data_IF_578562106404
#
_entry.id   IF_578562106404
#
_cell.length_a   1.000
_cell.length_b   1.000
_cell.length_c   1.000
_cell.angle_alpha   90.00
_cell.angle_beta   90.00
_cell.angle_gamma   90.00
#
_symmetry.space_group_name_H-M   'P 1'
#
loop_
_entity.id
_entity.type
_entity.pdbx_description
1 polymer ?
#
# COMPACT_ATOMS: atom_id res chain seq x y z
N UNK A 1 15.30 -0.86 -1.02
CA UNK A 1 15.14 -1.69 0.05
C UNK A 1 13.57 -2.49 -0.05
N UNK A 2 13.11 -3.08 0.49
CA UNK A 2 11.77 -4.25 0.44
C UNK A 2 11.61 -4.23 2.18
N UNK A 3 10.14 -3.54 2.39
CA UNK A 3 9.64 -4.18 3.78
C UNK A 3 8.34 -4.63 3.48
N UNK A 4 7.98 -6.06 4.29
CA UNK A 4 6.41 -6.17 4.26
C UNK A 4 5.81 -5.81 5.74
N UNK A 5 4.71 -5.96 5.00
CA UNK A 5 3.60 -5.56 6.37
C UNK A 5 2.16 -6.01 6.18
N UNK A 6 1.60 -5.65 7.14
CA UNK A 6 0.21 -6.08 6.91
C UNK A 6 -0.67 -4.81 7.41
N UNK A 7 -1.77 -4.83 6.82
CA UNK A 7 -3.04 -4.19 6.64
C UNK A 7 -4.08 -4.67 7.38
N UNK A 8 -4.63 -4.48 8.34
CA UNK A 8 -5.72 -4.86 9.21
C UNK A 8 -7.10 -3.87 8.85
N UNK A 9 -8.24 -4.44 8.55
CA UNK A 9 -9.22 -4.02 8.17
C UNK A 9 -10.26 -4.31 8.72
N UNK A 10 -11.36 -3.97 9.80
CA UNK A 10 -12.91 -3.97 10.19
C UNK A 10 -13.69 -3.79 9.31
N UNK A 11 -14.53 -4.74 8.98
CA UNK A 11 -14.81 -4.62 7.51
C UNK A 11 -16.19 -5.17 8.51
N UNK A 12 -17.12 -4.92 8.92
CA UNK A 12 -18.78 -5.36 9.53
C UNK A 12 -18.42 -6.34 10.47
N UNK A 13 -17.65 -6.25 11.34
CA UNK A 13 -17.02 -7.06 12.33
C UNK A 13 -16.23 -8.10 12.26
N UNK A 14 -15.56 -8.49 10.71
CA UNK A 14 -14.78 -9.12 10.25
C UNK A 14 -13.32 -8.84 10.10
N UNK A 15 -12.75 -8.92 10.54
CA UNK A 15 -11.24 -8.27 10.43
C UNK A 15 -10.34 -8.76 8.98
N UNK A 16 -10.05 -8.49 7.97
CA UNK A 16 -9.55 -8.58 6.89
C UNK A 16 -8.02 -7.94 6.90
N UNK A 17 -7.28 -9.42 6.58
CA UNK A 17 -5.88 -9.00 6.78
C UNK A 17 -5.38 -9.36 5.43
N UNK A 18 -4.43 -8.01 4.71
CA UNK A 18 -4.04 -8.12 4.03
C UNK A 18 -2.45 -7.41 3.47
N UNK A 19 -1.61 -8.53 3.27
CA UNK A 19 -0.29 -8.37 3.05
C UNK A 19 0.03 -7.37 1.86
N UNK A 20 1.26 -6.34 2.53
CA UNK A 20 1.69 -5.67 1.55
C UNK A 20 3.32 -5.88 1.18
N UNK A 21 3.78 -5.32 0.73
CA UNK A 21 5.61 -5.50 0.13
C UNK A 21 5.54 -3.51 -0.59
N UNK A 22 6.09 -2.90 0.29
CA UNK A 22 6.75 -1.89 -0.46
C UNK A 22 8.10 -1.63 -0.69
N UNK A 23 8.21 -1.05 -1.71
CA UNK A 23 9.74 -1.02 -2.66
C UNK A 23 10.26 0.35 -2.15
N UNK A 24 11.46 0.42 -2.11
CA UNK A 24 12.06 1.93 -2.07
C UNK A 24 13.15 1.76 -3.11
N UNK A 25 13.07 2.33 -4.02
CA UNK A 25 14.06 3.14 -4.82
C UNK A 25 14.60 4.83 -5.12
N UNK A 26 15.68 5.26 -5.00
CA UNK A 26 15.99 6.39 -4.46
C UNK A 26 15.39 7.69 -4.48
N UNK A 27 14.07 7.58 -5.59
CA UNK A 27 13.50 9.03 -5.26
C UNK A 27 12.24 8.15 -5.99
N UNK A 28 11.93 7.02 -5.77
CA UNK A 28 10.53 6.43 -6.15
C UNK A 28 10.19 5.56 -5.17
N UNK A 29 9.03 5.43 -4.42
CA UNK A 29 7.94 4.51 -3.73
C UNK A 29 7.12 3.70 -4.27
N UNK A 30 7.02 2.56 -3.60
CA UNK A 30 6.26 1.22 -4.70
C UNK A 30 5.22 0.48 -3.48
N UNK A 31 4.24 0.14 -3.81
CA UNK A 31 3.86 -1.25 -2.86
C UNK A 31 3.09 -2.11 -3.63
N UNK A 32 2.72 -3.21 -3.34
CA UNK A 32 2.13 -4.15 -4.08
C UNK A 32 1.26 -4.42 -2.61
N UNK A 33 0.33 -4.85 -3.11
CA UNK A 33 -1.24 -5.14 -2.43
C UNK A 33 -2.11 -6.55 -3.19
N UNK A 34 -1.77 -7.42 -2.95
CA UNK A 34 -2.84 -8.96 -3.34
C UNK A 34 -4.30 -8.07 -3.79
N UNK A 35 -5.08 -8.63 -4.78
CA UNK A 35 -6.57 -8.43 -4.83
C UNK A 35 -7.04 -9.78 -3.64
N UNK A 36 -8.61 -9.72 -3.97
CA UNK A 36 -9.40 -10.82 -3.50
C UNK A 36 -8.73 -12.57 -4.55
N UNK A 37 -8.42 -11.76 -5.37
CA UNK A 37 -8.12 -13.34 -5.83
C UNK A 37 -6.60 -13.76 -5.75
N UNK A 38 -5.91 -12.65 -4.95
CA UNK A 38 -4.27 -12.97 -4.88
C UNK A 38 -3.50 -12.46 -5.55
N UNK A 39 -3.75 -11.99 -6.66
CA UNK A 39 -3.16 -11.53 -7.81
C UNK A 39 -2.67 -9.95 -7.10
N UNK A 40 -1.81 -9.28 -7.24
CA UNK A 40 -0.79 -8.70 -6.65
C UNK A 40 -0.49 -7.24 -7.60
N UNK A 41 -0.82 -6.35 -7.11
CA UNK A 41 -0.97 -5.22 -7.55
C UNK A 41 0.04 -4.05 -7.31
N UNK A 42 0.50 -3.41 -8.27
CA UNK A 42 1.59 -1.87 -7.76
C UNK A 42 1.10 -0.89 -7.74
N UNK A 43 1.71 -0.11 -7.00
CA UNK A 43 1.38 1.26 -7.14
C UNK A 43 2.28 2.01 -6.71
N UNK A 44 2.59 3.45 -7.33
CA UNK A 44 3.75 4.26 -7.08
C UNK A 44 3.67 5.56 -6.40
N UNK A 45 4.26 6.17 -5.54
CA UNK A 45 3.96 7.53 -4.92
C UNK A 45 4.14 8.21 -6.13
N UNK A 46 3.86 9.08 -6.73
CA UNK A 46 3.66 10.51 -7.08
C UNK A 46 3.07 11.84 -6.49
N UNK A 47 3.59 12.90 -6.11
CA UNK A 47 3.31 13.77 -4.93
C UNK A 47 3.20 13.29 -3.75
N UNK A 48 1.59 13.72 -3.57
CA UNK A 48 1.05 13.38 -2.63
C UNK A 48 -0.36 12.36 -2.99
N UNK A 49 -0.11 12.00 -4.00
CA UNK A 49 -0.96 11.01 -4.44
C UNK A 49 -0.39 9.23 -4.83
N UNK A 50 -1.09 8.39 -4.56
CA UNK A 50 -0.53 6.98 -5.18
C UNK A 50 -1.39 6.78 -6.41
N UNK A 51 -0.40 6.57 -7.30
CA UNK A 51 -1.14 6.50 -8.86
C UNK A 51 -1.08 4.79 -9.02
N UNK A 52 -1.50 4.40 -9.50
CA UNK A 52 -1.37 2.61 -10.07
C UNK A 52 -0.24 2.98 -11.26
N UNK A 53 0.60 1.32 -11.42
CA UNK A 53 1.47 0.78 -12.09
C UNK A 53 0.75 0.31 -13.21
N UNK A 54 -0.53 -0.33 -13.33
CA UNK A 54 -0.89 -1.23 -15.08
C UNK A 54 -2.39 -0.60 -14.47
N UNK A 55 -3.11 -0.37 -15.88
CA UNK A 55 -4.51 -0.07 -15.64
C UNK A 55 -5.27 -1.54 -15.90
N UNK A 56 -5.13 -1.94 -15.26
CA UNK A 56 -6.50 -3.36 -14.84
C UNK A 56 -7.02 -3.01 -13.28
N UNK A 57 -8.44 -2.52 -13.53
CA UNK A 57 -9.10 -2.02 -12.10
C UNK A 57 -9.13 -2.85 -11.23
N UNK A 58 -8.77 -2.10 -10.08
CA UNK A 58 -8.87 -2.37 -9.13
C UNK A 58 -9.93 -3.14 -8.88
N UNK A 59 -10.24 -4.16 -8.75
CA UNK A 59 -11.85 -5.08 -8.60
C UNK A 59 -12.08 -4.80 -6.79
N UNK A 60 -11.24 -3.71 -6.07
CA UNK A 60 -11.71 -3.42 -4.65
C UNK A 60 -12.53 -2.06 -4.57
N UNK A 61 -13.71 -2.38 -3.36
CA UNK A 61 -14.56 -1.75 -3.17
C UNK A 61 -13.28 -0.17 -2.66
N UNK A 62 -13.87 1.11 -2.56
CA UNK A 62 -13.08 1.90 -2.69
C UNK A 62 -12.63 2.33 -1.54
N UNK A 63 -13.41 2.29 -0.08
CA UNK A 63 -12.76 1.84 1.45
C UNK A 63 -11.70 1.33 1.32
N UNK A 64 -11.26 0.40 0.62
CA UNK A 64 -9.81 -0.64 0.87
C UNK A 64 -8.49 0.19 -0.12
N UNK A 65 -9.18 1.02 -0.70
CA UNK A 65 -7.90 1.71 -1.82
C UNK A 65 -7.51 2.76 -0.42
N UNK A 66 -8.80 3.76 0.24
CA UNK A 66 -8.63 4.52 0.80
C UNK A 66 -7.65 4.13 2.52
N UNK A 67 -8.10 2.90 2.60
CA UNK A 67 -7.68 2.57 4.01
C UNK A 67 -5.82 1.95 3.56
N UNK A 68 -5.56 1.37 2.49
CA UNK A 68 -4.51 0.94 1.65
C UNK A 68 -3.57 2.08 1.62
N UNK A 69 -4.32 3.18 1.01
CA UNK A 69 -3.49 4.46 0.64
C UNK A 69 -2.89 5.34 2.18
N UNK A 70 -3.68 5.03 3.46
CA UNK A 70 -3.13 5.86 4.48
C UNK A 70 -2.47 4.85 5.15
N UNK A 71 -2.47 3.79 5.16
CA UNK A 71 -1.11 3.13 5.52
C UNK A 71 0.13 2.89 4.92
N UNK A 72 -0.04 3.12 3.53
CA UNK A 72 0.70 3.26 2.64
C UNK A 72 1.97 4.47 2.98
N UNK A 73 1.17 5.44 3.84
CA UNK A 73 1.83 7.33 4.05
C UNK A 73 2.28 6.65 5.42
N UNK A 74 1.41 6.24 6.09
CA UNK A 74 2.11 5.69 7.46
C UNK A 74 3.50 5.12 7.62
N UNK A 75 3.49 3.74 7.06
CA UNK A 75 4.72 3.05 6.23
C UNK A 75 5.96 4.15 5.46
N UNK A 76 5.78 5.18 4.87
CA UNK A 76 6.67 6.11 4.13
C UNK A 76 7.13 6.86 5.49
N UNK A 77 6.18 7.39 6.21
CA UNK A 77 6.32 8.22 7.56
C UNK A 77 7.07 7.76 8.44
N UNK A 78 7.19 6.36 8.84
CA UNK A 78 8.11 5.69 9.47
C UNK A 78 9.58 5.66 9.09
N UNK A 79 9.03 5.59 8.20
CA UNK A 79 10.77 4.93 7.09
C UNK A 79 11.79 6.77 6.75
N UNK A 80 10.56 7.76 6.67
CA UNK A 80 11.16 8.86 6.91
C UNK A 80 11.77 9.27 7.99
N UNK A 81 11.36 9.20 9.09
CA UNK A 81 11.38 8.95 10.52
C UNK A 81 12.87 8.77 10.55
N UNK A 82 12.58 7.20 10.21
CA UNK A 82 13.93 6.33 10.74
C UNK A 82 15.21 6.93 9.19
N UNK A 83 15.07 7.99 8.66
CA UNK A 83 16.50 8.20 7.71
C UNK A 83 16.98 9.52 8.56
N UNK A 84 15.93 10.17 9.22
CA UNK A 84 16.11 12.04 10.24
C UNK A 84 17.25 11.71 11.35
N UNK A 85 17.65 10.65 11.61
CA UNK A 85 18.50 9.98 12.44
C UNK A 85 19.71 9.61 11.93
#
# INVERSE_FOLDING_TARGET
>A
MERKGTITIDFDGRLIFIEYTLFFYADSYYIDLPDKNGVRHRFRRTGDTWKYCSLKRLKWPKLFVEIAYRKMDEALLEYTDHIRL
#
